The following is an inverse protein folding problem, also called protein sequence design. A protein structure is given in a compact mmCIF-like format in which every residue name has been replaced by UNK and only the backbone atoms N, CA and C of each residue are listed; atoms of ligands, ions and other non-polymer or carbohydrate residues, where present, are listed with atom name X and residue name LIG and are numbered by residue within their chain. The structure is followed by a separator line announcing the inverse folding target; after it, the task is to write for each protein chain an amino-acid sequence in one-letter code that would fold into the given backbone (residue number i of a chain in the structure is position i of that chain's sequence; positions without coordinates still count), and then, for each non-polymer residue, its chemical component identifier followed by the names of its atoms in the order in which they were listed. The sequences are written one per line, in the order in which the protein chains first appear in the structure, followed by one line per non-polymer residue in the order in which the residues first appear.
data_IF_004725893904
#
_entry.id   IF_004725893904
#
_cell.length_a   1.000
_cell.length_b   1.000
_cell.length_c   1.000
_cell.angle_alpha   90.00
_cell.angle_beta   90.00
_cell.angle_gamma   90.00
#
_symmetry.space_group_name_H-M   'P 1'
#
loop_
_entity.id
_entity.type
_entity.pdbx_description
1 polymer ?
#
# COMPACT_ATOMS: atom_id res chain seq x y z
N UNK A 1 1.47 -6.37 -0.48
CA UNK A 1 2.22 -7.02 0.42
C UNK A 1 2.64 -8.12 0.64
N UNK A 2 3.66 -8.59 0.53
CA UNK A 2 3.97 -10.08 0.58
C UNK A 2 4.51 -10.25 2.23
N UNK A 3 4.79 -11.42 3.07
CA UNK A 3 5.08 -11.45 4.45
C UNK A 3 6.99 -10.90 5.03
N UNK A 4 7.32 -11.64 3.47
CA UNK A 4 8.75 -11.31 2.97
C UNK A 4 9.30 -9.99 3.12
N UNK A 5 8.70 -8.88 3.24
CA UNK A 5 8.51 -7.42 2.64
C UNK A 5 9.37 -6.92 4.05
N UNK A 6 8.62 -7.40 5.14
CA UNK A 6 8.84 -7.00 6.68
C UNK A 6 10.33 -6.19 6.57
N UNK A 7 10.35 -5.72 7.92
CA UNK A 7 11.73 -4.52 7.29
C UNK A 7 12.18 -4.03 6.54
N UNK A 8 11.84 -4.26 5.30
CA UNK A 8 12.57 -3.78 4.13
C UNK A 8 12.01 -1.98 4.26
N UNK A 9 12.92 -1.24 3.76
CA UNK A 9 12.78 0.49 3.18
C UNK A 9 11.74 0.05 1.50
N UNK A 10 10.76 1.19 1.46
CA UNK A 10 10.18 1.27 0.22
C UNK A 10 11.05 1.23 -0.98
N UNK A 11 12.19 1.71 -0.81
CA UNK A 11 13.39 2.03 -2.35
C UNK A 11 13.89 0.62 -2.13
N UNK A 12 13.70 -0.58 -0.94
CA UNK A 12 14.39 -1.77 -1.51
C UNK A 12 12.99 -2.78 -1.87
N UNK A 13 12.12 -2.61 -1.53
CA UNK A 13 10.59 -2.82 -2.20
C UNK A 13 10.64 -2.68 -4.26
N UNK A 14 11.53 -1.96 -4.33
CA UNK A 14 11.37 -1.32 -5.66
C UNK A 14 10.33 -0.90 -6.52
N UNK A 15 9.21 -0.75 -5.49
CA UNK A 15 8.04 -0.22 -6.84
C UNK A 15 7.83 1.09 -7.36
N UNK A 16 9.08 1.79 -6.61
CA UNK A 16 9.13 3.33 -7.69
C UNK A 16 9.69 2.73 -9.32
N UNK A 17 10.63 1.77 -9.09
CA UNK A 17 11.30 1.33 -10.18
C UNK A 17 10.01 0.56 -11.17
N UNK A 18 8.89 0.28 -10.59
CA UNK A 18 7.82 -0.08 -11.26
C UNK A 18 6.82 0.69 -11.63
N UNK A 19 6.85 2.08 -11.77
CA UNK A 19 5.92 2.91 -12.12
C UNK A 19 5.16 3.28 -11.02
N UNK A 20 5.37 2.79 -9.55
CA UNK A 20 4.29 2.42 -8.32
C UNK A 20 4.97 3.46 -7.56
N UNK A 21 3.91 4.46 -7.16
CA UNK A 21 4.52 5.62 -5.77
C UNK A 21 3.71 5.45 -4.87
N UNK A 22 4.22 5.31 -3.71
CA UNK A 22 4.08 4.88 -2.30
C UNK A 22 3.53 6.94 -1.82
N UNK A 23 1.66 6.90 -1.57
CA UNK A 23 1.64 8.03 -1.44
C UNK A 23 1.33 8.25 0.06
N UNK A 24 1.08 7.42 0.74
CA UNK A 24 0.78 7.27 2.42
C UNK A 24 1.16 5.37 3.02
N UNK A 25 1.33 5.35 4.06
CA UNK A 25 1.45 3.97 4.76
C UNK A 25 0.12 4.49 5.82
N UNK A 26 -1.14 3.10 5.45
CA UNK A 26 -1.63 3.21 7.07
C UNK A 26 -1.43 1.59 7.90
N UNK A 27 -0.86 1.99 9.10
CA UNK A 27 -0.70 1.40 10.18
C UNK A 27 -1.49 1.01 11.54
N UNK A 28 -2.41 0.08 11.76
CA UNK A 28 -3.37 0.03 12.21
C UNK A 28 -4.74 1.62 12.04
N UNK A 29 -4.53 2.21 13.19
CA UNK A 29 -5.29 3.39 12.98
C UNK A 29 -4.41 5.10 12.87
N UNK A 30 -2.87 4.86 12.39
CA UNK A 30 -2.20 5.70 12.03
C UNK A 30 -1.71 5.44 10.94
N UNK A 31 -1.57 7.14 10.57
CA UNK A 31 -1.15 7.70 8.75
C UNK A 31 0.10 8.14 8.35
N UNK A 32 0.78 7.15 8.01
CA UNK A 32 2.07 7.64 7.45
C UNK A 32 2.05 8.99 6.28
N UNK A 33 1.60 9.76 6.15
CA UNK A 33 1.64 10.68 4.94
C UNK A 33 3.19 10.70 4.24
N UNK A 34 3.65 10.46 2.82
CA UNK A 34 4.65 10.67 2.05
C UNK A 34 5.98 10.07 3.12
N UNK A 35 5.69 8.87 3.58
CA UNK A 35 6.92 8.32 4.23
C UNK A 35 8.15 8.41 3.25
N UNK A 36 8.74 8.35 4.40
CA UNK A 36 10.35 8.70 3.46
C UNK A 36 10.80 7.28 3.43
N UNK A 37 11.51 7.29 1.60
CA UNK A 37 11.66 5.93 1.08
C UNK A 37 12.70 5.06 1.50
N UNK A 38 13.57 5.77 2.05
CA UNK A 38 14.98 5.42 2.36
C UNK A 38 15.35 4.70 3.90
N UNK A 39 14.55 5.22 4.77
CA UNK A 39 14.39 5.34 6.02
C UNK A 39 12.92 4.54 6.92
N UNK A 40 11.83 4.79 5.84
CA UNK A 40 10.26 4.40 6.22
C UNK A 40 10.63 2.50 6.36
N UNK A 41 10.51 1.65 6.84
CA UNK A 41 10.70 0.58 6.77
C UNK A 41 9.33 0.26 7.34
N UNK A 42 8.83 -1.03 6.38
CA UNK A 42 7.63 -1.67 6.36
C UNK A 42 7.44 -2.41 7.56
N UNK A 43 5.93 -2.70 7.83
CA UNK A 43 5.76 -4.27 8.83
C UNK A 43 4.35 -5.12 8.38
N UNK A 44 4.53 -5.80 8.87
CA UNK A 44 3.43 -6.78 8.84
C UNK A 44 1.85 -5.87 8.85
N UNK A 45 1.20 -5.92 7.95
CA UNK A 45 -0.10 -4.94 8.52
C UNK A 45 -0.06 -3.78 7.79
N UNK A 46 0.64 -3.26 7.65
CA UNK A 46 0.97 -1.61 6.57
C UNK A 46 -0.04 -1.73 5.47
N UNK A 47 -0.69 -0.97 4.94
CA UNK A 47 -1.17 -0.75 3.64
C UNK A 47 -0.81 0.24 3.49
N UNK A 48 -0.54 0.36 2.06
CA UNK A 48 0.11 1.02 1.33
C UNK A 48 -1.16 2.26 -0.02
N UNK A 49 -0.89 3.01 0.55
CA UNK A 49 -1.95 3.64 -0.89
C UNK A 49 -0.81 4.26 -1.76
N UNK A 50 -1.47 3.49 -2.81
CA UNK A 50 -0.41 3.59 -3.80
C UNK A 50 -0.97 4.77 -5.81
N UNK A 51 -0.22 5.22 -6.01
CA UNK A 51 -0.41 5.75 -7.49
C UNK A 51 0.31 4.66 -8.26
N UNK A 52 0.27 4.48 -9.27
CA UNK A 52 0.65 4.04 -10.83
C UNK A 52 0.32 4.20 -11.56
N UNK A 53 0.70 4.07 -12.92
CA UNK A 53 0.69 4.31 -13.96
C UNK A 53 -0.04 3.02 -15.09
N UNK A 54 -1.39 3.26 -15.49
CA UNK A 54 -2.05 1.96 -16.65
C UNK A 54 -1.05 0.80 -16.34
N UNK A 55 0.10 1.14 -17.10
CA UNK A 55 1.29 0.11 -17.59
C UNK A 55 1.69 -0.82 -16.94
N UNK A 56 1.23 -0.70 -15.27
CA UNK A 56 2.18 -0.75 -14.34
C UNK A 56 0.92 -2.14 -13.24
N UNK A 57 -0.54 -1.94 -14.06
CA UNK A 57 -1.53 -2.92 -13.25
C UNK A 57 -1.52 -3.87 -13.02
N UNK A 58 -1.05 -5.23 -14.35
CA UNK A 58 -0.55 -6.62 -14.01
C UNK A 58 0.43 -6.48 -12.79
N UNK A 59 1.64 -5.55 -12.57
CA UNK A 59 2.10 -5.89 -11.46
C UNK A 59 1.19 -5.72 -10.28
N UNK A 60 0.83 -4.70 -10.45
CA UNK A 60 -0.26 -4.58 -9.04
C UNK A 60 -1.49 -5.11 -8.35
N UNK A 61 -1.65 -6.41 -9.86
CA UNK A 61 -2.85 -7.39 -9.20
C UNK A 61 -1.99 -8.54 -8.84
N UNK A 62 -0.30 -8.78 -8.75
CA UNK A 62 0.09 -9.59 -8.57
C UNK A 62 0.55 -9.45 -6.79
N UNK A 63 0.50 -8.36 -6.42
CA UNK A 63 0.87 -7.77 -5.32
C UNK A 63 -0.57 -7.69 -4.40
N UNK A 64 -1.25 -7.58 -4.88
CA UNK A 64 -2.66 -7.32 -3.80
C UNK A 64 -3.02 -8.83 -3.77
N UNK A 65 -3.92 -9.37 -2.51
CA UNK A 65 -4.59 -10.52 -2.50
C UNK A 65 -5.87 -9.99 -2.42
N UNK A 66 -6.61 -10.81 -3.46
CA UNK A 66 -8.14 -10.00 -4.00
C UNK A 66 -8.98 -10.29 -2.67
N UNK A 67 -9.03 -10.28 -1.81
CA UNK A 67 -9.42 -10.68 0.04
C UNK A 67 -8.97 -8.70 0.47
N UNK A 68 -8.16 -8.81 0.50
CA UNK A 68 -7.40 -7.14 0.69
C UNK A 68 -8.08 -5.67 -0.01
N UNK A 69 -8.76 -6.19 -1.35
CA UNK A 69 -9.51 -5.04 -2.12
C UNK A 69 -10.83 -5.22 -1.73
N UNK A 70 -11.17 -5.98 -1.37
CA UNK A 70 -13.12 -5.98 -1.20
C UNK A 70 -13.19 -5.21 0.14
N UNK A 71 -12.64 -5.99 1.42
CA UNK A 71 -12.43 -5.30 2.66
C UNK A 71 -12.10 -3.80 2.71
N UNK A 72 -10.96 -3.07 2.02
CA UNK A 72 -11.21 -1.89 1.89
C UNK A 72 -12.17 -1.13 1.03
N UNK A 73 -12.64 -1.40 -0.03
CA UNK A 73 -13.60 -0.93 -0.63
C UNK A 73 -14.97 -0.97 0.31
N UNK A 74 -15.01 -2.00 1.24
CA UNK A 74 -16.31 -1.72 2.33
C UNK A 74 -16.51 -0.92 3.20
N UNK A 75 -14.94 -0.64 3.79
CA UNK A 75 -14.88 0.35 5.16
C UNK A 75 -14.64 1.37 4.29
N UNK A 76 -14.69 1.80 2.79
CA UNK A 76 -14.82 3.38 2.79
C UNK A 76 -15.91 3.32 2.41
N UNK A 77 -16.87 2.26 2.15
CA UNK A 77 -18.09 2.80 1.80
C UNK A 77 -18.95 3.14 3.14
N UNK A 78 -18.79 2.01 4.29
CA UNK A 78 -19.19 1.92 5.16
C UNK A 78 -19.36 3.85 6.10
N UNK A 79 -18.05 4.21 5.71
CA UNK A 79 -17.73 5.61 6.49
C UNK A 79 -18.42 6.59 5.46
N UNK A 80 -18.77 6.62 4.70
CA UNK A 80 -19.63 7.27 3.56
C UNK A 80 -20.85 7.55 3.95
N UNK A 81 -21.81 6.50 4.14
CA UNK A 81 -23.31 6.48 4.67
C UNK A 81 -23.50 6.70 6.23
N UNK A 82 -22.19 6.65 7.34
CA UNK A 82 -22.73 7.23 8.48
C UNK A 82 -22.48 8.68 8.70
N UNK A 83 -22.26 9.46 7.48
CA UNK A 83 -22.39 11.34 7.49
C UNK A 83 -23.52 11.21 7.16
#
# INVERSE_FOLDING_TARGET
MDETDEGKTLVELGYARKGVIVLAVRRGDEWHIMPPYTAFKVKNGDILLVKYYSESEEFIEKLEKEEDREEMIEEIQEEEWEE
#
